data_IF_947439896252
#
_entry.id   IF_947439896252
#
_cell.length_a   1.000
_cell.length_b   1.000
_cell.length_c   1.000
_cell.angle_alpha   90.00
_cell.angle_beta   90.00
_cell.angle_gamma   90.00
#
_symmetry.space_group_name_H-M   'P 1'
#
loop_
_entity.id
_entity.type
_entity.pdbx_description
1 polymer ?
#
# COMPACT_ATOMS: atom_id res chain seq x y z
N UNK A 1 18.14 25.82 -2.22
CA UNK A 1 17.00 26.93 -2.77
C UNK A 1 15.85 26.13 -2.87
N UNK A 2 14.85 25.73 -2.96
CA UNK A 2 13.71 25.26 -3.73
C UNK A 2 13.39 26.02 -4.62
N UNK A 3 13.50 25.38 -5.73
CA UNK A 3 13.05 26.42 -7.33
C UNK A 3 11.05 26.50 -6.87
N UNK A 4 11.04 28.01 -7.19
CA UNK A 4 9.52 28.09 -6.88
C UNK A 4 8.68 27.78 -8.08
N UNK A 5 7.28 27.17 -8.41
CA UNK A 5 6.63 26.62 -9.43
C UNK A 5 5.69 27.45 -9.32
N UNK A 6 5.42 28.26 -10.36
CA UNK A 6 4.53 28.86 -11.26
C UNK A 6 3.39 28.75 -11.80
N UNK A 7 1.75 28.94 -11.58
CA UNK A 7 0.96 28.19 -12.09
C UNK A 7 0.99 28.79 -13.81
N UNK A 8 1.20 30.27 -13.69
CA UNK A 8 0.99 31.05 -15.13
C UNK A 8 1.65 30.88 -15.74
N UNK A 9 3.11 30.25 -15.68
CA UNK A 9 4.34 29.79 -16.46
C UNK A 9 3.94 28.84 -17.42
N UNK A 10 2.69 28.01 -17.18
CA UNK A 10 2.20 26.91 -17.48
C UNK A 10 1.00 26.63 -19.00
N UNK A 11 1.66 27.07 -20.41
CA UNK A 11 0.75 27.28 -21.41
C UNK A 11 -0.42 26.48 -21.27
N UNK A 12 0.00 25.11 -20.75
CA UNK A 12 -1.14 23.68 -20.45
C UNK A 12 -1.06 23.01 -19.55
N UNK A 13 -1.79 22.73 -18.94
CA UNK A 13 -2.18 21.71 -17.56
C UNK A 13 -3.21 20.67 -17.72
N UNK A 14 -2.38 19.74 -18.34
CA UNK A 14 -2.70 18.07 -18.23
C UNK A 14 -3.43 17.68 -16.52
N UNK A 15 -4.41 17.38 -16.49
CA UNK A 15 -5.01 16.67 -15.40
C UNK A 15 -5.16 15.22 -15.61
N UNK A 16 -4.86 14.13 -14.33
CA UNK A 16 -5.09 12.87 -14.56
C UNK A 16 -6.99 12.32 -14.79
N UNK A 17 -7.43 11.49 -15.14
CA UNK A 17 -8.65 11.28 -14.90
C UNK A 17 -9.63 10.75 -13.44
N UNK A 18 -9.24 9.33 -13.50
CA UNK A 18 -9.23 8.93 -12.43
C UNK A 18 -8.89 9.35 -11.25
N UNK A 19 -9.68 9.31 -10.01
CA UNK A 19 -9.45 10.11 -8.44
C UNK A 19 -8.82 11.57 -8.84
N UNK A 20 -8.52 12.30 -9.89
CA UNK A 20 -8.02 13.35 -10.03
C UNK A 20 -9.15 13.96 -10.73
N UNK A 21 -9.57 14.29 -11.69
CA UNK A 21 -10.79 14.92 -12.31
C UNK A 21 -12.20 14.13 -12.10
N UNK A 22 -12.73 12.31 -11.91
CA UNK A 22 -12.74 11.72 -11.59
C UNK A 22 -13.01 11.42 -10.44
N UNK A 23 -13.97 11.58 -9.31
CA UNK A 23 -14.08 11.34 -7.80
C UNK A 23 -14.70 10.31 -7.52
N UNK A 24 -14.68 8.97 -7.02
CA UNK A 24 -15.14 8.04 -6.86
C UNK A 24 -15.11 7.67 -5.13
N UNK A 25 -16.61 7.30 -4.65
CA UNK A 25 -16.67 7.00 -3.71
C UNK A 25 -15.60 5.63 -3.10
N UNK A 26 -15.04 6.14 -2.39
CA UNK A 26 -13.42 5.16 -2.16
C UNK A 26 -14.16 3.81 -1.29
N UNK A 27 -14.94 3.83 -0.55
CA UNK A 27 -15.90 2.59 0.34
C UNK A 27 -15.87 1.77 -1.16
N UNK A 28 -17.55 2.54 -1.13
CA UNK A 28 -17.59 1.40 -2.36
C UNK A 28 -16.67 1.00 -3.81
N UNK A 29 -16.32 1.94 -4.21
CA UNK A 29 -14.89 1.50 -5.27
C UNK A 29 -13.97 0.28 -4.39
N UNK A 30 -13.67 0.63 -3.35
CA UNK A 30 -12.77 -0.70 -2.66
C UNK A 30 -13.62 -1.81 -2.38
N UNK A 31 -14.53 -2.13 -2.16
CA UNK A 31 -15.53 -3.02 -1.77
C UNK A 31 -16.08 -3.96 -3.47
N UNK A 32 -15.99 -3.05 -4.38
CA UNK A 32 -16.11 -3.59 -5.83
C UNK A 32 -14.58 -4.37 -6.74
N UNK A 33 -13.61 -3.45 -5.93
CA UNK A 33 -12.47 -3.83 -6.60
C UNK A 33 -11.64 -5.56 -5.84
N UNK A 34 -12.36 -5.42 -4.73
CA UNK A 34 -11.72 -6.99 -3.68
C UNK A 34 -12.97 -8.00 -4.42
N UNK A 35 -14.52 -7.87 -4.19
CA UNK A 35 -15.50 -8.95 -4.58
C UNK A 35 -15.08 -9.44 -5.77
N UNK A 36 -14.92 -8.40 -6.80
CA UNK A 36 -14.35 -8.68 -8.40
C UNK A 36 -12.70 -9.16 -8.17
N UNK A 37 -12.22 -9.05 -7.28
CA UNK A 37 -11.02 -10.03 -7.54
C UNK A 37 -11.31 -11.02 -6.66
N UNK A 38 -11.53 -11.28 -5.21
CA UNK A 38 -11.20 -12.49 -4.51
C UNK A 38 -12.56 -13.67 -5.36
N UNK A 39 -13.58 -13.57 -6.47
CA UNK A 39 -14.48 -14.00 -7.28
C UNK A 39 -13.43 -14.61 -8.02
N UNK A 40 -12.91 -13.65 -9.12
CA UNK A 40 -11.79 -14.21 -9.61
C UNK A 40 -10.76 -15.65 -9.19
N UNK A 41 -10.38 -15.32 -8.05
CA UNK A 41 -9.08 -16.24 -7.51
C UNK A 41 -9.77 -17.58 -6.57
N UNK A 42 -11.21 -17.10 -6.35
CA UNK A 42 -12.05 -18.40 -6.24
C UNK A 42 -12.58 -19.24 -7.47
N UNK A 43 -13.01 -18.46 -8.50
CA UNK A 43 -13.56 -19.04 -9.20
C UNK A 43 -12.66 -19.52 -10.68
N UNK A 44 -11.43 -18.87 -10.75
CA UNK A 44 -10.90 -19.17 -12.37
C UNK A 44 -9.52 -19.82 -11.65
N UNK A 45 -9.17 -19.82 -10.25
CA UNK A 45 -7.68 -20.07 -9.85
C UNK A 45 -7.95 -20.89 -8.58
N UNK A 46 -9.47 -21.83 -7.91
CA UNK A 46 -9.63 -22.62 -7.20
C UNK A 46 -9.05 -22.49 -5.55
N UNK A 47 -9.16 -20.99 -5.12
CA UNK A 47 -8.65 -20.49 -4.10
C UNK A 47 -9.69 -20.30 -3.10
N UNK A 48 -9.86 -20.27 -1.78
CA UNK A 48 -10.63 -20.78 -0.58
C UNK A 48 -12.11 -19.95 -1.05
N UNK A 49 -13.27 -20.51 -0.60
CA UNK A 49 -14.46 -19.43 -0.88
C UNK A 49 -14.34 -18.45 0.42
N UNK A 50 -13.49 -18.60 1.50
CA UNK A 50 -13.37 -17.52 2.20
C UNK A 50 -13.04 -16.74 2.32
N UNK A 51 -12.39 -16.19 0.77
CA UNK A 51 -11.95 -15.03 0.22
C UNK A 51 -13.44 -13.92 -0.04
N UNK A 52 -14.59 -14.71 -0.21
CA UNK A 52 -15.62 -14.01 -0.15
C UNK A 52 -16.17 -13.56 0.75
N UNK A 53 -15.84 -13.96 1.76
CA UNK A 53 -16.56 -13.65 3.33
C UNK A 53 -15.62 -12.50 4.11
N UNK A 54 -15.47 -11.30 3.39
CA UNK A 54 -14.13 -10.16 4.74
C UNK A 54 -15.35 -9.60 5.65
N UNK A 55 -14.86 -9.38 6.74
CA UNK A 55 -15.84 -8.42 7.84
C UNK A 55 -15.39 -7.23 7.67
N UNK A 56 -16.36 -6.32 8.06
CA UNK A 56 -16.47 -5.11 7.86
C UNK A 56 -14.74 -3.83 8.64
N UNK A 57 -14.33 -5.16 9.80
CA UNK A 57 -13.49 -4.25 10.53
C UNK A 57 -12.02 -4.73 9.74
N UNK A 58 -11.63 -5.65 8.69
CA UNK A 58 -11.13 -5.88 7.77
C UNK A 58 -10.67 -5.03 6.53
N UNK A 59 -11.80 -4.37 6.15
CA UNK A 59 -11.99 -3.13 5.07
C UNK A 59 -10.82 -1.68 6.06
N UNK A 60 -10.95 -1.81 7.08
CA UNK A 60 -10.00 -1.07 7.65
C UNK A 60 -8.66 -0.91 8.02
N UNK A 61 -8.31 -1.90 7.65
CA UNK A 61 -6.69 -2.48 7.96
C UNK A 61 -5.69 -2.08 6.90
N UNK A 62 -6.07 -1.72 5.71
CA UNK A 62 -5.08 -1.62 5.13
C UNK A 62 -5.18 0.07 4.18
N UNK A 63 -4.01 0.81 4.46
CA UNK A 63 -3.63 2.35 4.28
C UNK A 63 -3.17 2.43 3.42
N UNK A 64 -2.86 3.42 2.44
CA UNK A 64 -1.97 4.29 1.26
C UNK A 64 -0.56 4.57 2.05
N UNK A 65 0.22 4.06 1.31
CA UNK A 65 1.52 4.24 1.61
C UNK A 65 2.03 2.93 2.45
N UNK A 66 1.43 1.57 2.67
CA UNK A 66 2.10 0.39 3.31
C UNK A 66 2.74 -0.09 1.87
N UNK A 67 3.72 -0.67 2.35
CA UNK A 67 4.74 -1.75 1.38
C UNK A 67 4.27 -3.07 2.21
N UNK A 68 3.93 -4.06 0.80
CA UNK A 68 3.65 -5.35 1.20
C UNK A 68 5.39 -5.77 1.03
N UNK A 69 5.55 -6.87 1.45
CA UNK A 69 6.53 -7.60 1.62
C UNK A 69 6.33 -9.14 1.38
N UNK A 70 6.32 -9.39 -0.50
CA UNK A 70 5.91 -10.50 -0.96
C UNK A 70 6.50 -11.85 -0.22
N UNK A 71 8.06 -11.23 0.36
CA UNK A 71 8.70 -12.79 0.52
C UNK A 71 8.88 -13.48 2.12
N UNK A 72 8.71 -12.13 3.15
CA UNK A 72 7.82 -12.17 4.61
C UNK A 72 6.57 -12.13 4.82
N UNK A 73 5.83 -12.09 3.64
CA UNK A 73 4.31 -11.92 3.81
C UNK A 73 3.92 -10.91 5.03
N UNK A 74 4.45 -9.99 4.63
CA UNK A 74 4.22 -8.81 6.11
C UNK A 74 3.80 -7.70 5.10
N UNK A 75 3.17 -6.56 5.92
CA UNK A 75 2.91 -5.01 6.03
C UNK A 75 3.81 -4.62 6.20
N UNK A 76 3.93 -3.44 5.68
CA UNK A 76 6.10 -2.52 6.57
C UNK A 76 5.01 -1.46 6.37
N UNK A 77 5.12 -0.61 7.26
CA UNK A 77 4.84 0.99 7.59
C UNK A 77 6.40 1.49 7.70
N UNK A 78 7.15 2.13 6.62
CA UNK A 78 8.33 2.62 7.24
C UNK A 78 8.30 4.12 7.18
N UNK A 79 9.45 4.67 7.57
CA UNK A 79 9.98 6.07 8.05
C UNK A 79 10.85 6.39 6.45
N UNK A 80 10.62 7.69 6.33
CA UNK A 80 11.09 8.37 5.17
C UNK A 80 12.43 7.83 4.87
N UNK A 81 13.94 6.85 5.71
CA UNK A 81 14.99 6.96 5.79
C UNK A 81 14.66 5.21 5.70
N UNK A 82 13.94 4.41 5.21
CA UNK A 82 13.52 3.21 5.41
C UNK A 82 13.42 2.32 6.37
N UNK A 83 13.53 2.86 7.27
CA UNK A 83 13.50 2.26 8.82
C UNK A 83 11.86 1.44 9.31
N UNK A 84 11.65 0.16 9.42
CA UNK A 84 10.15 -0.07 9.72
C UNK A 84 9.35 0.55 10.95
N UNK A 85 8.52 1.23 11.13
CA UNK A 85 8.10 2.36 12.06
C UNK A 85 6.63 1.25 12.70
N UNK A 86 6.37 0.37 11.76
CA UNK A 86 5.59 -0.67 12.29
C UNK A 86 5.76 -1.51 11.23
N UNK A 87 5.04 -3.10 11.80
CA UNK A 87 4.71 -4.37 10.72
C UNK A 87 3.68 -5.33 11.07
N UNK A 88 2.93 -6.11 10.30
CA UNK A 88 2.54 -6.69 10.41
C UNK A 88 2.43 -7.66 9.52
N UNK A 89 2.65 -9.49 10.28
CA UNK A 89 2.06 -10.38 9.34
C UNK A 89 0.71 -10.73 8.96
N UNK A 90 0.25 -10.59 7.47
CA UNK A 90 -0.77 -11.09 7.46
C UNK A 90 -1.75 -9.79 7.86
N UNK A 91 -3.16 -9.66 9.21
CA UNK A 91 -3.65 -9.08 9.95
C UNK A 91 -2.78 -8.90 11.27
N UNK A 92 -1.99 -9.86 11.76
CA UNK A 92 -1.32 -9.78 13.09
C UNK A 92 -0.28 -8.87 13.19
N UNK A 93 -0.53 -7.92 14.20
CA UNK A 93 0.47 -6.89 14.92
C UNK A 93 1.59 -7.90 15.20
N UNK A 94 3.19 -7.13 14.80
CA UNK A 94 4.51 -7.89 15.16
C UNK A 94 4.90 -6.54 16.19
N UNK A 95 5.81 -7.69 17.13
CA UNK A 95 6.36 -6.90 18.27
C UNK A 95 7.49 -6.21 17.95
N UNK A 96 8.67 -5.09 18.44
CA UNK A 96 9.17 -4.45 18.13
C UNK A 96 10.54 -6.10 17.84
N UNK A 97 10.51 -6.96 18.81
CA UNK A 97 11.59 -8.00 18.76
C UNK A 97 11.29 -9.12 17.53
N UNK A 98 9.97 -9.30 17.44
CA UNK A 98 9.91 -10.25 16.07
C UNK A 98 10.18 -9.20 14.85
N UNK A 99 9.78 -7.98 14.46
CA UNK A 99 10.45 -6.73 13.55
C UNK A 99 12.11 -7.23 13.69
N UNK A 100 12.84 -7.21 15.05
CA UNK A 100 14.26 -7.15 14.77
C UNK A 100 14.72 -8.41 14.39
N UNK A 101 13.98 -9.57 14.63
CA UNK A 101 14.26 -10.91 14.08
C UNK A 101 14.15 -11.23 12.63
N UNK A 102 13.31 -10.49 11.88
CA UNK A 102 13.19 -10.55 10.36
C UNK A 102 13.53 -9.99 10.02
N UNK A 103 13.75 -8.36 10.12
CA UNK A 103 14.37 -7.05 9.47
C UNK A 103 15.62 -7.03 10.06
N UNK A 104 16.07 -7.28 10.57
CA UNK A 104 17.76 -7.25 11.22
C UNK A 104 17.42 -6.60 12.81
N UNK A 105 18.22 -5.94 13.84
CA UNK A 105 18.30 -5.04 14.62
C UNK A 105 17.96 -3.16 13.99
N UNK A 106 18.15 -3.12 12.99
CA UNK A 106 18.20 -1.56 12.69
C UNK A 106 16.13 -1.65 12.00
N UNK A 107 15.49 -2.58 11.73
CA UNK A 107 14.57 -2.94 11.27
C UNK A 107 14.32 -2.14 9.62
N UNK A 108 15.59 -2.02 9.06
CA UNK A 108 15.30 -1.95 8.32
C UNK A 108 15.19 -2.65 7.02
N UNK A 109 14.10 -2.07 6.00
CA UNK A 109 13.77 -3.49 4.73
C UNK A 109 14.56 -3.05 3.77
N UNK A 110 15.05 -4.44 3.30
CA UNK A 110 16.47 -4.39 2.40
C UNK A 110 16.38 -4.56 1.60
N UNK A 111 14.96 -4.28 0.43
CA UNK A 111 14.48 -3.03 -0.79
C UNK A 111 14.20 -1.84 -1.03
N UNK A 112 14.31 -0.99 0.54
CA UNK A 112 13.68 0.52 0.20
C UNK A 112 13.85 1.35 -0.84
N UNK A 113 15.93 0.71 -1.03
CA UNK A 113 16.39 1.57 -1.85
C UNK A 113 15.88 1.78 -3.40
N UNK A 114 15.37 0.25 -3.60
CA UNK A 114 14.76 0.08 -4.97
C UNK A 114 13.07 0.98 -5.00
N UNK A 115 12.50 1.46 -4.10
CA UNK A 115 11.41 2.27 -4.31
C UNK A 115 11.76 3.40 -4.23
N UNK A 116 12.78 4.15 -3.57
CA UNK A 116 13.41 5.16 -3.69
C UNK A 116 13.74 6.36 -4.95
N UNK A 117 13.76 5.25 -5.60
CA UNK A 117 14.41 5.68 -7.54
C UNK A 117 12.97 5.98 -7.87
N UNK A 118 12.13 5.01 -7.43
CA UNK A 118 10.86 5.53 -8.77
C UNK A 118 9.72 5.79 -8.32
N UNK A 119 9.41 6.18 -7.27
CA UNK A 119 8.18 6.88 -6.16
C UNK A 119 8.43 7.85 -5.81
N UNK A 120 9.47 8.39 -5.44
CA UNK A 120 9.91 10.16 -4.41
C UNK A 120 9.36 10.93 -5.22
N UNK A 121 8.67 10.84 -6.14
CA UNK A 121 8.73 12.01 -7.04
C UNK A 121 6.93 12.20 -7.48
N UNK A 122 6.43 11.99 -6.60
CA UNK A 122 4.45 12.89 -7.04
C UNK A 122 4.55 14.40 -6.15
#
# INVERSE_FOLDING_TARGET
MANSFCLSQCDVIGFDLDHTLCRYQLQESNKLIYESFAQYLVTEKGYSEELLCVSPEEWDFCSKGLVLDLEEGNFLKLAADGTILRATHGTKSMTGEEIAEVYGEKREWKHFNAINGSYARS
#
